data_IF_182236562445
#
_entry.id   IF_182236562445
#
_cell.length_a   1.000
_cell.length_b   1.000
_cell.length_c   1.000
_cell.angle_alpha   90.00
_cell.angle_beta   90.00
_cell.angle_gamma   90.00
#
_symmetry.space_group_name_H-M   'P 1'
#
loop_
_entity.id
_entity.type
_entity.pdbx_description
1 polymer ?
#
# COMPACT_ATOMS: atom_id res chain seq x y z
N UNK A 1 -3.59 -18.36 0.22
CA UNK A 1 -2.78 -17.79 0.77
C UNK A 1 -2.99 -17.33 2.24
N UNK A 2 -1.53 -17.34 2.93
CA UNK A 2 -1.53 -16.93 4.65
C UNK A 2 -1.24 -15.43 4.69
N UNK A 3 -1.84 -14.80 5.41
CA UNK A 3 -1.67 -13.82 5.54
C UNK A 3 0.08 -12.81 5.92
N UNK A 4 0.03 -12.03 4.97
CA UNK A 4 0.93 -11.18 5.02
C UNK A 4 1.80 -10.92 6.54
N UNK A 5 2.83 -10.50 6.58
CA UNK A 5 2.97 -9.60 7.95
C UNK A 5 2.47 -8.26 7.77
N UNK A 6 2.05 -7.62 8.94
CA UNK A 6 0.90 -6.70 9.25
C UNK A 6 1.88 -5.47 10.22
N UNK A 7 2.00 -4.54 9.37
CA UNK A 7 2.27 -3.28 9.78
C UNK A 7 1.46 -1.93 9.85
N UNK A 8 1.28 -1.17 11.11
CA UNK A 8 0.71 0.34 11.11
C UNK A 8 1.67 1.38 10.72
N UNK A 9 1.55 2.08 9.89
CA UNK A 9 1.65 3.27 9.96
C UNK A 9 1.53 3.98 10.80
N UNK A 10 0.68 3.80 12.10
CA UNK A 10 0.43 4.60 13.34
C UNK A 10 1.04 4.02 14.45
N UNK A 11 2.16 3.28 14.17
CA UNK A 11 2.75 2.15 14.81
C UNK A 11 3.82 3.16 16.08
N UNK A 12 3.77 3.12 16.64
CA UNK A 12 4.31 4.04 17.88
C UNK A 12 6.11 3.93 17.24
N UNK A 13 5.93 3.14 17.47
CA UNK A 13 8.34 2.93 16.43
C UNK A 13 8.56 3.74 15.50
N UNK A 14 7.11 4.34 14.82
CA UNK A 14 8.04 5.13 13.32
C UNK A 14 6.83 5.91 13.57
N UNK A 15 5.47 6.60 13.92
CA UNK A 15 4.14 6.89 13.65
C UNK A 15 4.67 8.35 13.77
N UNK A 16 5.39 8.56 14.58
CA UNK A 16 6.06 10.29 14.61
C UNK A 16 7.24 10.76 13.65
N UNK A 17 8.08 9.73 13.56
CA UNK A 17 9.01 9.89 12.83
C UNK A 17 8.38 10.83 11.02
N UNK A 18 9.24 12.16 10.76
CA UNK A 18 9.19 12.59 9.78
C UNK A 18 8.80 11.78 8.34
N UNK A 19 7.68 11.92 7.12
CA UNK A 19 7.68 11.92 6.08
C UNK A 19 7.24 12.61 5.30
N UNK A 20 8.23 14.03 5.02
CA UNK A 20 7.96 15.01 4.64
C UNK A 20 8.23 15.50 3.03
N UNK A 21 7.95 15.92 2.15
CA UNK A 21 8.41 16.22 0.60
C UNK A 21 8.64 17.81 1.33
N UNK A 22 9.58 18.39 0.48
CA UNK A 22 10.07 19.78 0.90
C UNK A 22 9.07 20.69 0.58
N UNK A 23 8.87 21.60 1.87
CA UNK A 23 7.84 22.79 2.20
C UNK A 23 6.95 22.14 2.39
N UNK A 24 7.07 21.15 3.20
CA UNK A 24 5.83 20.20 4.03
C UNK A 24 5.93 19.80 5.28
N UNK A 25 5.43 19.67 6.29
CA UNK A 25 5.84 18.91 7.49
C UNK A 25 4.58 18.05 7.99
N UNK A 26 4.47 16.78 8.15
CA UNK A 26 4.01 15.52 8.01
C UNK A 26 4.94 14.19 9.11
N UNK A 27 4.01 13.43 8.92
CA UNK A 27 4.56 12.14 9.76
C UNK A 27 4.76 10.97 8.67
N UNK A 28 5.32 9.70 9.12
CA UNK A 28 4.52 8.41 8.94
C UNK A 28 3.12 7.81 8.79
N UNK A 29 2.69 8.48 10.35
CA UNK A 29 1.18 7.91 10.99
C UNK A 29 0.24 8.63 9.71
N UNK A 30 0.69 9.87 9.35
CA UNK A 30 -0.25 10.60 9.02
C UNK A 30 -0.77 10.33 7.47
N UNK A 31 0.67 10.12 7.11
CA UNK A 31 0.92 9.92 5.50
C UNK A 31 1.46 8.74 4.63
N UNK A 32 1.98 7.87 5.73
CA UNK A 32 3.01 6.74 5.10
C UNK A 32 2.51 5.42 4.84
N UNK A 33 0.91 5.48 4.25
CA UNK A 33 0.28 4.29 3.86
C UNK A 33 0.84 3.79 2.65
N UNK A 34 1.52 4.06 2.28
CA UNK A 34 1.79 3.88 0.29
C UNK A 34 3.31 2.74 0.84
N UNK A 35 4.48 3.44 1.83
CA UNK A 35 5.32 3.19 1.77
C UNK A 35 5.44 1.79 3.18
N UNK A 36 4.51 1.65 4.04
CA UNK A 36 3.76 1.13 4.91
C UNK A 36 2.83 -0.31 4.32
N UNK A 37 2.58 -0.37 3.57
CA UNK A 37 1.83 -1.40 2.76
C UNK A 37 2.74 -2.02 1.79
N UNK A 38 3.51 -1.20 1.24
CA UNK A 38 5.07 -2.08 0.29
C UNK A 38 5.85 -2.88 1.34
N UNK A 39 5.96 -2.26 2.81
CA UNK A 39 7.10 -2.73 3.86
C UNK A 39 5.96 -4.07 4.17
N UNK A 40 4.99 -4.48 4.01
CA UNK A 40 4.30 -5.62 4.59
C UNK A 40 4.90 -6.44 3.42
N UNK A 41 4.56 -6.20 2.23
CA UNK A 41 4.91 -6.99 1.06
C UNK A 41 6.06 -7.23 0.91
N UNK A 42 7.34 -6.19 1.27
CA UNK A 42 9.04 -6.74 1.33
C UNK A 42 9.38 -7.26 2.24
N UNK A 43 8.80 -7.35 3.57
CA UNK A 43 8.66 -8.19 5.15
C UNK A 43 8.19 -9.38 4.81
N UNK A 44 7.59 -9.86 4.19
CA UNK A 44 6.76 -10.97 3.70
C UNK A 44 7.71 -11.97 2.76
N UNK A 45 7.84 -11.30 1.57
CA UNK A 45 8.56 -12.25 0.55
C UNK A 45 9.87 -11.89 0.14
N UNK A 46 10.81 -11.04 0.59
CA UNK A 46 11.83 -10.63 0.44
C UNK A 46 12.77 -10.76 1.68
N UNK A 47 12.50 -9.60 2.76
CA UNK A 47 13.47 -9.68 4.11
C UNK A 47 12.87 -9.20 5.09
N UNK A 48 12.88 -10.13 5.79
CA UNK A 48 11.97 -9.71 7.27
C UNK A 48 12.48 -8.78 7.77
N UNK A 49 13.47 -7.83 7.58
CA UNK A 49 14.21 -6.50 8.15
C UNK A 49 13.40 -5.22 7.85
N UNK A 50 12.53 -5.46 6.80
CA UNK A 50 11.74 -3.86 5.84
C UNK A 50 10.94 -3.80 6.92
N UNK A 51 10.75 -2.83 7.18
CA UNK A 51 9.94 -1.78 8.19
C UNK A 51 9.53 -0.49 7.84
N UNK A 52 8.07 0.17 7.84
CA UNK A 52 7.75 1.11 7.19
C UNK A 52 8.42 2.43 7.29
N UNK A 53 9.53 2.55 8.81
CA UNK A 53 10.33 3.29 9.06
C UNK A 53 11.43 2.89 7.64
N UNK A 54 12.14 1.66 7.84
CA UNK A 54 12.78 1.89 6.20
C UNK A 54 12.59 2.51 4.74
N UNK A 55 11.23 1.81 4.71
CA UNK A 55 10.34 1.89 3.67
C UNK A 55 10.18 4.02 2.98
N UNK A 56 9.87 4.55 4.41
CA UNK A 56 9.78 5.66 4.22
C UNK A 56 10.93 6.58 3.83
N UNK A 57 12.01 6.12 4.55
CA UNK A 57 13.03 6.57 4.65
C UNK A 57 13.64 6.50 3.00
N UNK A 58 13.98 5.52 2.69
CA UNK A 58 14.06 5.06 1.26
C UNK A 58 12.96 5.85 -0.12
N UNK A 59 11.80 5.88 0.75
CA UNK A 59 10.50 6.96 -0.48
C UNK A 59 11.48 8.37 -0.49
N UNK A 60 11.60 8.76 1.05
CA UNK A 60 12.22 10.50 0.75
C UNK A 60 13.25 10.78 0.54
N UNK A 61 14.37 9.77 0.41
CA UNK A 61 15.47 9.64 -0.25
C UNK A 61 15.58 10.00 -2.00
N UNK A 62 14.71 9.06 -2.79
CA UNK A 62 13.88 8.77 -4.02
C UNK A 62 12.94 9.71 -4.44
N UNK A 63 12.85 11.36 -3.21
CA UNK A 63 12.05 12.18 -4.13
C UNK A 63 10.31 11.61 -4.17
N UNK A 64 10.00 10.57 -3.47
CA UNK A 64 9.16 9.78 -4.03
C UNK A 64 7.59 10.02 -3.03
N UNK A 65 8.13 11.09 -1.71
CA UNK A 65 6.33 11.94 -1.60
C UNK A 65 6.45 12.85 -1.99
N UNK A 66 4.85 13.11 -2.32
CA UNK A 66 3.88 14.01 -2.89
C UNK A 66 4.12 15.24 -2.40
N UNK A 67 4.34 16.29 -2.00
CA UNK A 67 3.79 17.65 -1.49
C UNK A 67 2.31 17.68 -1.10
N UNK A 68 1.79 17.43 0.12
CA UNK A 68 0.50 17.65 0.51
C UNK A 68 -0.10 16.47 0.20
N UNK A 69 0.48 15.55 -0.30
CA UNK A 69 -0.13 14.29 -0.84
C UNK A 69 0.65 13.13 -0.10
N UNK A 70 -0.01 12.11 -0.28
CA UNK A 70 0.61 10.50 -0.02
C UNK A 70 1.85 10.56 -0.39
N UNK A 71 2.26 9.14 -1.49
CA UNK A 71 3.06 8.44 -1.52
C UNK A 71 3.34 8.54 -3.68
N UNK A 72 3.88 9.11 -4.43
CA UNK A 72 3.39 9.01 -5.93
C UNK A 72 3.57 7.45 -6.26
N UNK A 73 2.93 7.18 -7.10
CA UNK A 73 2.84 5.98 -7.25
C UNK A 73 3.66 5.13 -7.69
N UNK A 74 4.67 6.41 -8.66
CA UNK A 74 6.38 5.48 -9.27
C UNK A 74 7.03 4.70 -8.38
N UNK A 75 6.35 5.09 -6.81
CA UNK A 75 7.27 4.36 -6.16
C UNK A 75 7.57 3.29 -6.11
N UNK A 76 6.49 2.36 -6.17
CA UNK A 76 6.13 1.06 -5.71
C UNK A 76 6.66 -0.17 -7.04
N UNK A 77 6.93 -0.04 -8.26
CA UNK A 77 7.95 -0.60 -9.01
C UNK A 77 9.40 -0.70 -8.34
N UNK A 78 10.09 0.74 -8.61
CA UNK A 78 10.98 0.73 -7.75
C UNK A 78 11.38 0.18 -6.72
N UNK A 79 10.55 -0.05 -5.50
CA UNK A 79 10.54 -0.45 -4.73
C UNK A 79 10.75 -2.04 -4.71
N UNK A 80 9.58 -2.78 -5.21
CA UNK A 80 9.56 -4.15 -5.12
C UNK A 80 10.76 -4.43 -6.05
N UNK A 81 11.62 -3.94 -7.19
CA UNK A 81 12.71 -4.34 -7.80
C UNK A 81 13.90 -4.43 -7.05
N UNK A 82 14.17 -3.33 -6.42
CA UNK A 82 15.50 -3.04 -5.40
C UNK A 82 15.35 -4.38 -4.58
N UNK A 83 14.16 -4.95 -4.13
CA UNK A 83 14.33 -6.56 -3.24
C UNK A 83 14.54 -8.09 -4.53
N UNK A 84 14.33 -7.46 -6.25
CA UNK A 84 14.18 -8.90 -6.30
C UNK A 84 12.75 -9.41 -6.61
N UNK A 85 11.68 -8.45 -6.74
CA UNK A 85 10.43 -8.92 -6.79
C UNK A 85 10.06 -8.07 -7.89
N UNK A 86 9.17 -9.14 -8.87
CA UNK A 86 8.44 -8.63 -9.56
C UNK A 86 7.40 -7.48 -9.32
N UNK A 87 7.32 -6.27 -10.44
CA UNK A 87 5.90 -5.43 -10.05
C UNK A 87 5.46 -5.01 -11.48
N UNK A 88 4.25 -4.81 -11.76
CA UNK A 88 3.59 -4.21 -12.47
C UNK A 88 2.33 -3.38 -12.46
N UNK A 89 1.87 -2.26 -12.82
CA UNK A 89 0.85 -1.43 -12.79
C UNK A 89 -0.72 -2.60 -13.55
N UNK A 90 -1.35 -2.65 -13.07
CA UNK A 90 -2.71 -2.97 -13.60
C UNK A 90 -3.60 -1.96 -14.45
N UNK A 91 -3.21 -0.48 -14.15
CA UNK A 91 -3.80 0.41 -14.33
C UNK A 91 -2.75 2.10 -13.96
N UNK A 92 -3.43 2.59 -15.34
CA UNK A 92 -2.70 3.73 -15.25
C UNK A 92 -3.58 5.08 -14.92
N UNK A 93 -4.70 4.89 -14.63
CA UNK A 93 -5.88 5.79 -14.78
C UNK A 93 -6.60 5.72 -13.55
N UNK A 94 -7.24 6.80 -12.85
CA UNK A 94 -7.94 6.71 -11.42
C UNK A 94 -9.58 5.85 -12.18
N UNK A 95 -10.25 5.03 -11.58
CA UNK A 95 -11.65 4.68 -12.08
C UNK A 95 -12.37 5.11 -10.73
N UNK A 96 -13.06 5.75 -10.72
CA UNK A 96 -14.39 5.79 -9.69
C UNK A 96 -15.80 5.24 -10.17
N UNK A 97 -15.80 4.72 -8.98
CA UNK A 97 -17.72 4.31 -9.19
C UNK A 97 -17.78 3.01 -10.31
N UNK A 98 -17.10 2.34 -10.67
CA UNK A 98 -16.85 1.87 -12.02
C UNK A 98 -16.95 0.24 -10.92
N UNK A 99 -18.10 -0.47 -10.74
CA UNK A 99 -18.06 -1.99 -10.64
C UNK A 99 -17.54 -3.06 -11.33
N UNK A 100 -17.44 -2.89 -12.23
CA UNK A 100 -17.54 -3.49 -14.00
C UNK A 100 -16.52 -3.36 -14.57
N UNK A 101 -15.30 -2.40 -13.63
CA UNK A 101 -13.84 -2.17 -14.11
C UNK A 101 -13.61 -3.34 -14.70
N UNK A 102 -12.46 -3.48 -16.19
CA UNK A 102 -11.86 -4.77 -16.15
C UNK A 102 -10.29 -4.61 -15.58
N UNK A 103 -9.99 -3.56 -14.78
CA UNK A 103 -8.79 -3.56 -13.82
C UNK A 103 -9.40 -4.07 -12.79
N UNK A 104 -10.68 -4.62 -12.08
CA UNK A 104 -11.08 -5.13 -10.98
C UNK A 104 -10.93 -6.61 -11.05
N UNK A 105 -11.28 -6.64 -12.51
CA UNK A 105 -11.10 -8.02 -13.07
C UNK A 105 -10.01 -8.57 -13.01
N UNK A 106 -8.87 -7.65 -13.28
CA UNK A 106 -7.10 -7.95 -13.34
C UNK A 106 -6.89 -8.28 -11.66
N UNK A 107 -7.38 -7.29 -10.85
CA UNK A 107 -6.52 -7.33 -9.78
C UNK A 107 -7.39 -9.01 -9.13
N UNK A 108 -8.62 -9.32 -9.07
CA UNK A 108 -9.22 -10.90 -8.80
C UNK A 108 -8.18 -11.66 -9.14
N UNK A 109 -8.18 -11.42 -10.45
CA UNK A 109 -6.97 -12.56 -11.16
C UNK A 109 -5.56 -12.48 -10.57
N UNK A 110 -5.20 -11.59 -9.97
CA UNK A 110 -3.82 -11.48 -9.80
C UNK A 110 -3.89 -11.91 -7.87
N UNK A 111 -4.70 -11.77 -7.16
CA UNK A 111 -5.21 -12.33 -6.12
C UNK A 111 -5.69 -13.95 -6.24
N UNK A 112 -6.07 -13.90 -7.26
CA UNK A 112 -6.48 -16.07 -7.39
C UNK A 112 -5.33 -16.60 -7.91
N UNK A 113 -4.27 -16.06 -8.11
CA UNK A 113 -3.03 -16.21 -8.32
C UNK A 113 -1.80 -16.10 -7.49
N UNK A 114 -2.16 -15.76 -6.68
CA UNK A 114 -1.47 -15.50 -5.28
C UNK A 114 -0.45 -14.40 -5.37
N UNK A 115 -1.14 -13.76 -6.12
CA UNK A 115 0.02 -12.47 -6.29
C UNK A 115 -0.76 -11.21 -5.10
N UNK A 116 -0.08 -10.44 -4.56
CA UNK A 116 -0.32 -9.45 -3.91
C UNK A 116 -0.73 -8.36 -4.65
N UNK A 117 -1.99 -7.52 -3.92
CA UNK A 117 -2.17 -6.50 -4.92
C UNK A 117 -2.02 -5.08 -3.64
N UNK A 118 -0.99 -4.29 -3.69
CA UNK A 118 -1.24 -2.62 -3.40
C UNK A 118 -2.53 -2.04 -4.18
N UNK A 119 -3.27 -1.64 -3.26
CA UNK A 119 -4.57 -0.70 -3.75
C UNK A 119 -4.71 0.58 -3.39
N UNK A 120 -4.76 1.53 -4.50
CA UNK A 120 -5.14 2.87 -4.08
C UNK A 120 -6.38 3.30 -3.89
N UNK A 121 -6.92 3.03 -2.70
CA UNK A 121 -8.54 3.61 -2.75
C UNK A 121 -8.62 5.13 -2.64
N UNK A 122 -9.91 5.42 -3.20
CA UNK A 122 -10.22 6.72 -3.38
C UNK A 122 -11.55 6.83 -2.33
N UNK A 123 -11.97 8.01 -2.12
CA UNK A 123 -13.00 8.17 -0.99
C UNK A 123 -13.98 7.52 -0.82
N UNK A 124 -14.82 7.13 0.31
CA UNK A 124 -15.43 5.81 0.47
C UNK A 124 -15.08 5.03 1.85
N UNK A 125 -15.67 4.32 1.48
CA UNK A 125 -15.65 3.17 2.93
C UNK A 125 -14.33 3.00 3.65
N UNK A 126 -12.89 3.33 3.21
CA UNK A 126 -11.77 3.45 3.63
C UNK A 126 -11.25 4.66 3.79
N UNK A 127 -11.43 5.50 3.33
CA UNK A 127 -11.21 6.97 3.76
C UNK A 127 -11.83 8.06 2.74
N UNK A 128 -10.93 9.38 3.59
CA UNK A 128 -12.46 10.51 2.79
C UNK A 128 -11.70 11.35 1.68
N UNK A 129 -10.19 10.76 1.83
CA UNK A 129 -9.19 11.06 0.29
C UNK A 129 -9.22 10.17 -0.26
N UNK A 130 -7.67 9.65 -0.22
CA UNK A 130 -7.13 7.96 -0.80
C UNK A 130 -6.19 7.78 0.37
N UNK A 131 -6.04 6.46 0.22
CA UNK A 131 -5.42 5.63 0.63
C UNK A 131 -5.25 4.41 0.45
N UNK A 132 -3.51 3.78 0.57
CA UNK A 132 -3.29 2.70 -0.25
C UNK A 132 -3.39 1.33 0.86
N UNK A 133 -3.94 0.51 0.71
CA UNK A 133 -4.49 -0.82 1.46
C UNK A 133 -3.76 -1.86 0.66
N UNK A 134 -2.95 -2.93 1.87
CA UNK A 134 -2.52 -4.61 0.54
C UNK A 134 -3.92 -5.42 0.26
N UNK A 135 -4.22 -5.89 -0.47
CA UNK A 135 -4.96 -6.99 -0.36
C UNK A 135 -4.41 -8.11 -0.81
N UNK A 136 -4.57 -9.02 -0.33
CA UNK A 136 -3.67 -10.46 0.11
C UNK A 136 -4.86 -11.52 -0.17
N UNK A 137 -5.78 -11.60 -0.27
CA UNK A 137 -6.86 -13.01 -0.72
C UNK A 137 -8.23 -12.61 -0.85
N UNK A 138 -8.70 -13.19 -1.96
CA UNK A 138 -10.65 -13.49 -2.33
C UNK A 138 -10.56 -14.89 -2.03
N UNK A 139 -12.20 -14.29 -1.20
CA UNK A 139 -12.63 -15.47 -1.03
C UNK A 139 -14.56 -15.62 -1.05
N UNK A 140 -14.61 -15.88 -2.24
CA UNK A 140 -16.27 -15.72 -2.75
C UNK A 140 -16.31 -14.35 -3.08
N UNK A 141 -17.09 -13.65 -1.91
CA UNK A 141 -17.01 -11.70 -1.93
C UNK A 141 -16.57 -11.32 -0.72
N UNK A 142 -15.66 -11.56 -0.24
CA UNK A 142 -14.71 -11.06 0.81
C UNK A 142 -13.29 -11.43 0.38
N UNK A 143 -12.95 -10.00 0.43
CA UNK A 143 -11.67 -9.66 0.60
C UNK A 143 -11.05 -9.26 1.57
N UNK A 144 -9.28 -9.97 2.02
CA UNK A 144 -8.69 -10.00 3.05
C UNK A 144 -7.61 -9.02 2.47
N UNK A 145 -7.54 -7.80 3.34
CA UNK A 145 -6.76 -6.81 3.24
C UNK A 145 -5.79 -6.79 4.55
N UNK A 146 -4.55 -6.06 4.27
CA UNK A 146 -3.85 -5.54 5.30
C UNK A 146 -4.08 -3.64 5.12
N UNK A 147 -4.83 -3.13 6.17
CA UNK A 147 -4.83 -1.48 6.01
C UNK A 147 -3.49 -1.18 7.03
N UNK A 148 -2.90 -0.48 6.23
CA UNK A 148 -1.86 0.54 7.07
C UNK A 148 -2.45 1.23 8.26
N UNK A 149 -3.91 1.89 8.10
CA UNK A 149 -4.44 2.30 9.31
C UNK A 149 -5.60 1.91 9.95
N UNK A 150 -5.36 0.58 10.15
CA UNK A 150 -6.80 -0.29 10.64
C UNK A 150 -6.36 -1.59 10.86
N UNK A 151 -6.59 -2.04 11.97
CA UNK A 151 -6.74 -3.57 12.35
C UNK A 151 -7.69 -4.10 11.63
N UNK A 152 -8.65 -3.77 10.74
CA UNK A 152 -9.39 -5.29 10.82
C UNK A 152 -9.16 -5.51 8.86
N UNK A 153 -9.44 -6.87 9.39
CA UNK A 153 -8.62 -7.74 8.68
C UNK A 153 -9.60 -8.05 6.83
N UNK A 154 -10.80 -7.73 7.33
CA UNK A 154 -11.81 -8.32 6.08
C UNK A 154 -12.87 -7.26 6.16
N UNK A 155 -13.23 -7.39 4.66
CA UNK A 155 -14.53 -6.36 4.23
C UNK A 155 -15.22 -7.31 3.27
N UNK A 156 -16.50 -7.56 3.32
CA UNK A 156 -17.68 -7.60 2.59
C UNK A 156 -17.57 -6.93 1.36
N UNK A 157 -17.47 -6.93 -0.42
CA UNK A 157 -18.15 -6.41 -1.24
C UNK A 157 -19.41 -6.35 -1.53
#
# INVERSE_FOLDING_TARGET
MTQPIRYLQTDPRWAKLDYSAKGEKTTIGASGCGPTAMAMVLATWADKSVTPKSECAWALSRGYKAPKQGTYYGYFTPAAKRYGLKAYMLNSTTIYGKQDSPYHAKAKAALDQGHLVIACMGPGLWTSSGHFVLLWKLQGNTVFLNDPASTRLARTQ
#
